data_IF_000526945710
#
_entry.id   IF_000526945710
#
_cell.length_a   1.000
_cell.length_b   1.000
_cell.length_c   1.000
_cell.angle_alpha   90.00
_cell.angle_beta   90.00
_cell.angle_gamma   90.00
#
_symmetry.space_group_name_H-M   'P 1'
#
loop_
_entity.id
_entity.type
_entity.pdbx_description
1 polymer ?
#
# COMPACT_ATOMS: atom_id res chain seq x y z
N UNK A 1 9.85 -12.75 -4.07
CA UNK A 1 8.96 -13.28 -2.87
C UNK A 1 8.19 -11.81 -3.10
N UNK A 2 7.11 -12.20 -3.31
CA UNK A 2 5.44 -11.01 -3.32
C UNK A 2 5.41 -10.93 -2.12
N UNK A 3 5.39 -9.90 -1.38
CA UNK A 3 4.90 -9.75 0.00
C UNK A 3 3.24 -9.26 -0.72
N UNK A 4 1.97 -9.96 0.39
CA UNK A 4 0.84 -9.54 -0.21
C UNK A 4 0.93 -7.93 0.39
N UNK A 5 -0.77 -7.32 -0.42
CA UNK A 5 -0.28 -5.67 -0.10
C UNK A 5 -0.67 -5.80 1.40
N UNK A 6 -1.13 -6.47 1.97
CA UNK A 6 -1.76 -6.42 3.17
C UNK A 6 -0.29 -6.65 4.35
N UNK A 7 0.78 -7.52 3.87
CA UNK A 7 2.07 -7.31 4.42
C UNK A 7 2.90 -6.41 4.24
N UNK A 8 2.79 -5.46 3.33
CA UNK A 8 3.79 -4.32 3.00
C UNK A 8 2.51 -3.08 3.66
N UNK A 9 1.56 -3.11 3.79
CA UNK A 9 0.41 -1.74 4.06
C UNK A 9 0.39 -2.06 5.80
N UNK A 10 0.54 -3.21 6.41
CA UNK A 10 0.60 -3.32 8.10
C UNK A 10 2.57 -3.07 8.55
N UNK A 11 3.33 -3.28 7.48
CA UNK A 11 4.64 -2.68 8.20
C UNK A 11 4.93 -1.21 7.84
N UNK A 12 4.04 -0.81 6.94
CA UNK A 12 3.90 0.93 6.93
C UNK A 12 3.33 1.36 7.88
N UNK A 13 1.94 1.03 8.27
CA UNK A 13 1.58 1.40 9.22
C UNK A 13 2.04 1.27 10.93
N UNK A 14 3.09 0.37 10.97
CA UNK A 14 3.41 0.15 11.98
C UNK A 14 4.67 1.61 11.89
N UNK A 15 5.32 1.69 10.73
CA UNK A 15 6.68 2.50 10.81
C UNK A 15 5.90 4.39 10.75
N UNK A 16 4.87 4.21 10.36
CA UNK A 16 4.01 5.66 10.57
C UNK A 16 3.86 5.63 12.63
N UNK A 17 3.09 4.86 12.65
CA UNK A 17 2.97 4.74 14.54
C UNK A 17 4.29 5.23 15.47
N UNK A 18 5.77 4.13 14.83
CA UNK A 18 7.08 4.76 15.26
C UNK A 18 7.23 6.05 15.37
N UNK A 19 7.31 6.78 13.72
CA UNK A 19 7.36 7.71 13.11
C UNK A 19 6.63 9.12 14.02
N UNK A 20 5.51 8.67 14.38
CA UNK A 20 4.17 9.99 14.85
C UNK A 20 4.56 9.74 16.46
N UNK A 21 5.05 8.72 17.14
CA UNK A 21 5.46 8.61 18.44
C UNK A 21 6.60 9.39 18.69
N UNK A 22 7.96 9.15 17.92
CA UNK A 22 8.96 10.16 17.75
C UNK A 22 8.82 11.37 17.34
N UNK A 23 7.85 11.98 16.65
CA UNK A 23 7.14 13.50 16.44
C UNK A 23 7.12 14.07 17.69
N UNK A 24 5.96 13.44 18.58
CA UNK A 24 5.40 13.63 19.65
C UNK A 24 6.48 14.30 20.91
N UNK A 25 7.70 13.12 20.81
CA UNK A 25 8.78 13.67 21.74
C UNK A 25 9.47 14.91 21.29
N UNK A 26 9.40 15.24 20.02
CA UNK A 26 9.88 16.54 19.39
C UNK A 26 9.47 17.81 20.11
N UNK A 27 10.55 18.75 20.29
CA UNK A 27 10.33 20.35 20.31
C UNK A 27 9.75 20.49 18.89
N UNK A 28 8.72 21.16 19.18
CA UNK A 28 7.79 22.01 18.24
C UNK A 28 8.79 23.32 17.29
N UNK A 29 8.92 23.10 16.03
CA UNK A 29 9.66 24.37 15.28
C UNK A 29 11.45 23.77 15.41
N UNK A 30 11.39 22.55 15.63
CA UNK A 30 13.08 21.61 15.51
C UNK A 30 13.02 21.48 13.69
N UNK A 31 14.56 21.00 13.52
CA UNK A 31 14.60 21.19 12.40
C UNK A 31 14.57 19.22 11.74
N UNK A 32 14.42 18.66 13.18
CA UNK A 32 14.40 17.14 12.95
C UNK A 32 13.02 16.86 13.50
N UNK A 33 11.69 17.91 13.70
CA UNK A 33 10.43 17.46 14.01
C UNK A 33 9.80 18.05 12.26
N UNK A 34 10.31 18.74 11.33
CA UNK A 34 10.06 19.30 10.02
C UNK A 34 10.71 18.00 8.86
N UNK A 35 11.71 17.22 9.25
CA UNK A 35 12.02 16.21 8.51
C UNK A 35 11.08 14.84 8.70
N UNK A 36 10.89 14.58 10.22
CA UNK A 36 9.99 13.85 10.44
C UNK A 36 8.57 13.81 9.55
N UNK A 37 7.80 15.19 9.54
CA UNK A 37 6.49 15.52 9.25
C UNK A 37 6.82 15.19 7.44
N UNK A 38 8.22 15.74 6.88
CA UNK A 38 8.25 15.45 5.38
C UNK A 38 7.98 13.73 5.17
N UNK A 39 8.48 12.86 5.97
CA UNK A 39 8.72 12.24 5.97
C UNK A 39 7.25 11.07 6.04
N UNK A 40 6.64 11.21 6.98
CA UNK A 40 5.24 10.93 7.21
C UNK A 40 4.50 11.12 6.21
N UNK A 41 4.75 12.30 5.29
CA UNK A 41 3.50 12.81 4.46
C UNK A 41 4.00 12.20 3.06
N UNK A 42 5.39 11.89 2.76
CA UNK A 42 5.80 10.73 2.10
C UNK A 42 5.31 9.43 2.26
N UNK A 43 5.29 8.20 2.94
CA UNK A 43 4.63 7.78 3.32
C UNK A 43 3.10 7.26 3.42
N UNK A 44 2.74 8.39 3.99
CA UNK A 44 1.50 8.31 3.90
C UNK A 44 0.53 8.53 2.14
N UNK A 45 1.44 9.38 1.73
CA UNK A 45 0.78 9.18 0.15
C UNK A 45 1.36 8.11 -0.84
N UNK A 46 2.54 7.23 -0.22
CA UNK A 46 2.66 6.09 -1.15
C UNK A 46 1.98 4.89 -0.59
N UNK A 47 1.44 4.96 0.38
CA UNK A 47 -0.06 4.39 0.99
C UNK A 47 -1.08 4.63 0.05
N UNK A 48 -1.42 5.67 -0.06
CA UNK A 48 -2.63 5.75 -0.51
C UNK A 48 -2.95 5.81 -2.27
N UNK A 49 -1.21 5.20 -2.59
CA UNK A 49 -1.11 5.61 -4.04
C UNK A 49 -1.71 3.37 -4.54
N UNK A 50 -0.83 3.29 -3.59
CA UNK A 50 -1.06 1.51 -3.47
C UNK A 50 -2.41 1.33 -2.90
N UNK A 51 -3.18 1.68 -2.48
CA UNK A 51 -4.91 1.83 -2.21
C UNK A 51 -5.36 2.15 -3.71
N UNK A 52 -5.24 3.07 -4.15
CA UNK A 52 -5.56 3.72 -5.68
C UNK A 52 -5.57 3.04 -6.57
N UNK A 53 -4.14 2.27 -6.86
CA UNK A 53 -3.99 1.32 -7.90
C UNK A 53 -4.57 -0.13 -7.39
N UNK A 54 -4.59 -0.74 -6.03
CA UNK A 54 -5.37 -1.64 -5.59
C UNK A 54 -7.22 -1.46 -5.95
N UNK A 55 -7.78 -0.48 -5.47
CA UNK A 55 -8.58 -0.42 -5.94
C UNK A 55 -9.16 -0.49 -7.74
N UNK A 56 -8.22 0.18 -8.79
CA UNK A 56 -8.08 0.17 -9.76
C UNK A 56 -7.49 -1.18 -10.58
N UNK A 57 -7.15 -1.82 -10.15
CA UNK A 57 -6.79 -3.24 -10.40
C UNK A 57 -7.82 -4.13 -9.83
N UNK A 58 -8.11 -3.86 -8.76
CA UNK A 58 -8.99 -4.62 -7.92
C UNK A 58 -10.27 -4.90 -8.72
N UNK A 59 -10.84 -3.59 -9.80
CA UNK A 59 -11.80 -4.13 -10.21
C UNK A 59 -11.60 -4.83 -11.22
N UNK A 60 -10.48 -4.69 -11.84
CA UNK A 60 -9.81 -5.34 -12.88
C UNK A 60 -9.90 -6.60 -13.08
N UNK A 61 -9.62 -7.54 -12.13
CA UNK A 61 -9.52 -8.81 -11.84
C UNK A 61 -11.16 -9.56 -11.96
N UNK A 62 -12.15 -8.66 -11.80
CA UNK A 62 -13.71 -9.49 -11.57
C UNK A 62 -14.24 -9.40 -12.96
N UNK A 63 -13.28 -9.35 -14.02
CA UNK A 63 -13.97 -9.43 -15.67
C UNK A 63 -13.38 -11.09 -15.13
N UNK A 64 -14.72 -12.29 -14.38
CA UNK A 64 -14.82 -13.53 -14.59
C UNK A 64 -15.71 -14.22 -16.36
N UNK A 65 -15.99 -13.07 -16.86
CA UNK A 65 -16.30 -13.02 -18.33
C UNK A 65 -15.61 -13.07 -19.39
N UNK A 66 -14.22 -12.94 -19.21
CA UNK A 66 -13.25 -13.24 -20.61
C UNK A 66 -12.37 -15.02 -20.27
N UNK A 67 -12.49 -15.51 -19.08
CA UNK A 67 -11.91 -16.82 -18.50
C UNK A 67 -12.31 -17.94 -19.60
N UNK A 68 -12.48 -17.81 -20.73
CA UNK A 68 -13.17 -19.17 -21.79
C UNK A 68 -11.59 -19.34 -22.24
N UNK A 69 -10.96 -19.79 -21.59
CA UNK A 69 -9.22 -20.74 -21.91
C UNK A 69 -9.61 -21.85 -20.86
N UNK A 70 -10.56 -22.94 -20.73
CA UNK A 70 -10.71 -24.38 -19.90
C UNK A 70 -10.81 -24.93 -21.67
N UNK A 71 -9.43 -25.12 -21.52
CA UNK A 71 -9.56 -26.41 -22.72
C UNK A 71 -10.05 -27.94 -22.43
N UNK A 72 -10.67 -28.39 -22.85
CA UNK A 72 -10.93 -30.14 -23.04
C UNK A 72 -12.29 -30.11 -23.84
N UNK A 73 -12.34 -30.80 -24.97
CA UNK A 73 -12.84 -31.24 -25.36
C UNK A 73 -11.88 -32.36 -26.70
N UNK A 74 -11.52 -33.57 -26.32
CA UNK A 74 -11.50 -34.52 -27.15
C UNK A 74 -12.74 -34.61 -28.25
N UNK A 75 -12.12 -35.02 -29.65
CA UNK A 75 -12.90 -35.07 -30.34
C UNK A 75 -14.19 -36.41 -30.50
N UNK A 76 -15.09 -36.14 -31.19
CA UNK A 76 -14.79 -37.28 -33.00
C UNK A 76 -14.36 -35.83 -33.91
#
# INVERSE_FOLDING_TARGET
MTYSLWQWRQRVEERLAALRERLAQLEDGSSEQESLLRRISMLEREVHQLEEDDQQWGTQWLDEESGAAADLTIGP
#
